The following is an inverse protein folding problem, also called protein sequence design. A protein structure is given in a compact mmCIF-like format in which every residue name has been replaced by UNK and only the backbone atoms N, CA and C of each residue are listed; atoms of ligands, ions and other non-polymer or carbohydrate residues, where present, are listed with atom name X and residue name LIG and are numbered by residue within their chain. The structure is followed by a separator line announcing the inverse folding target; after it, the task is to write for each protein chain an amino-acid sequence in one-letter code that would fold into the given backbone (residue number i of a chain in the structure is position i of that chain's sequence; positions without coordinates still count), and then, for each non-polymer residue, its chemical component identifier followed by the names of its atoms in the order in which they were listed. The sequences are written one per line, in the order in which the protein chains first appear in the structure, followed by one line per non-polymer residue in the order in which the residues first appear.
data_IF_112813906236
#
_entry.id   IF_112813906236
#
_cell.length_a   1.000
_cell.length_b   1.000
_cell.length_c   1.000
_cell.angle_alpha   90.00
_cell.angle_beta   90.00
_cell.angle_gamma   90.00
#
_symmetry.space_group_name_H-M   'P 1'
#
loop_
_entity.id
_entity.type
_entity.pdbx_description
1 polymer ?
#
# COMPACT_ATOMS: atom_id res chain seq x y z
N UNK A 1 -19.86 -19.82 14.95
CA UNK A 1 -18.52 -20.07 13.19
C UNK A 1 -17.67 -18.77 13.58
N UNK A 2 -16.28 -19.48 13.26
CA UNK A 2 -15.18 -18.52 13.94
C UNK A 2 -15.39 -17.34 12.90
N UNK A 3 -14.55 -16.39 12.64
CA UNK A 3 -14.15 -15.59 12.00
C UNK A 3 -13.76 -15.94 10.39
N UNK A 4 -12.69 -16.87 10.55
CA UNK A 4 -12.49 -17.72 9.33
C UNK A 4 -13.29 -18.66 8.81
N UNK A 5 -14.01 -19.24 9.12
CA UNK A 5 -15.12 -19.73 8.42
C UNK A 5 -16.04 -18.83 7.59
N UNK A 6 -16.25 -17.97 7.87
CA UNK A 6 -17.24 -16.78 7.27
C UNK A 6 -16.34 -15.56 6.13
N UNK A 7 -15.22 -15.75 5.99
CA UNK A 7 -13.82 -15.09 5.39
C UNK A 7 -14.19 -16.10 4.30
N UNK A 8 -14.09 -17.44 4.29
CA UNK A 8 -13.96 -18.20 3.35
C UNK A 8 -14.72 -18.66 2.38
N UNK A 9 -15.81 -18.45 3.02
CA UNK A 9 -17.45 -18.55 2.78
C UNK A 9 -17.60 -17.17 1.58
N UNK A 10 -17.48 -16.52 2.16
CA UNK A 10 -17.71 -15.14 1.57
C UNK A 10 -17.41 -14.36 0.50
N UNK A 11 -15.44 -14.82 0.42
CA UNK A 11 -14.87 -14.70 -0.86
C UNK A 11 -15.06 -15.87 -1.98
N UNK A 12 -15.38 -16.67 -1.86
CA UNK A 12 -16.28 -17.87 -2.74
C UNK A 12 -16.95 -17.42 -3.85
N UNK A 13 -17.90 -16.82 -2.90
CA UNK A 13 -19.21 -16.14 -3.31
C UNK A 13 -19.07 -15.07 -4.67
N UNK A 14 -17.61 -14.49 -4.42
CA UNK A 14 -17.47 -14.01 -5.51
C UNK A 14 -18.35 -12.25 -5.42
N UNK A 15 -19.12 -12.17 -4.77
CA UNK A 15 -20.55 -11.46 -5.21
C UNK A 15 -19.68 -9.78 -4.93
N UNK A 16 -19.79 -8.96 -5.59
CA UNK A 16 -20.11 -7.62 -5.64
C UNK A 16 -21.30 -7.10 -4.90
N UNK A 17 -20.35 -6.44 -3.63
CA UNK A 17 -21.72 -5.54 -2.98
C UNK A 17 -20.88 -4.46 -2.86
N UNK A 18 -21.92 -3.36 -3.75
CA UNK A 18 -21.66 -1.77 -3.73
C UNK A 18 -22.43 -1.07 -2.33
N UNK A 19 -21.67 -0.33 -1.79
CA UNK A 19 -22.73 0.26 -0.77
C UNK A 19 -23.91 1.16 -1.47
N UNK A 20 -25.47 1.09 -1.17
CA UNK A 20 -26.23 1.71 -1.15
C UNK A 20 -25.57 3.66 -1.14
N UNK A 21 -25.52 3.77 -1.95
CA UNK A 21 -25.59 5.29 -2.30
C UNK A 21 -27.20 6.22 -1.78
N UNK A 22 -27.15 7.14 -0.83
CA UNK A 22 -28.28 7.59 -0.53
C UNK A 22 -28.13 9.15 -1.67
N UNK A 23 -29.11 9.36 -2.29
CA UNK A 23 -28.33 10.27 -3.40
C UNK A 23 -29.30 11.64 -2.71
N UNK A 24 -30.25 11.31 -1.61
CA UNK A 24 -30.32 12.90 -0.96
C UNK A 24 -30.04 13.16 -0.02
N UNK A 25 -28.65 12.73 0.51
CA UNK A 25 -27.97 13.19 1.53
C UNK A 25 -27.55 14.81 1.39
N UNK A 26 -27.48 15.47 1.93
CA UNK A 26 -27.25 16.60 1.90
C UNK A 26 -26.33 16.90 2.92
N UNK A 27 -25.68 16.01 3.53
CA UNK A 27 -24.52 16.30 3.77
C UNK A 27 -22.96 16.30 3.42
N UNK A 28 -22.25 16.75 3.18
CA UNK A 28 -20.79 17.13 3.02
C UNK A 28 -20.28 15.92 2.48
N UNK A 29 -19.63 15.26 1.65
CA UNK A 29 -18.90 13.82 1.47
C UNK A 29 -17.81 13.92 2.32
N UNK A 30 -17.52 13.05 3.19
CA UNK A 30 -16.57 12.81 4.47
C UNK A 30 -15.10 12.85 3.67
N UNK A 31 -14.62 13.63 4.13
CA UNK A 31 -12.97 14.07 3.54
C UNK A 31 -11.95 14.20 4.62
N UNK A 32 -10.41 13.83 4.08
CA UNK A 32 -9.59 13.53 4.92
C UNK A 32 -9.05 15.00 4.63
N UNK A 33 -8.49 16.03 5.69
CA UNK A 33 -8.00 17.47 5.50
C UNK A 33 -6.56 17.24 6.12
N UNK A 34 -6.14 18.80 6.31
CA UNK A 34 -4.80 19.13 7.06
C UNK A 34 -4.42 18.48 8.15
N UNK A 35 -5.09 18.41 8.88
CA UNK A 35 -5.11 17.95 10.07
C UNK A 35 -5.34 16.26 10.51
N UNK A 36 -5.42 15.73 9.12
CA UNK A 36 -5.44 14.05 9.11
C UNK A 36 -3.99 13.71 9.24
N UNK A 37 -3.58 12.58 9.71
CA UNK A 37 -2.36 11.97 9.60
C UNK A 37 -1.95 11.14 8.47
N UNK A 38 -3.15 10.60 7.60
CA UNK A 38 -2.83 10.27 6.68
C UNK A 38 -2.81 11.35 5.75
N UNK A 39 -3.12 12.62 5.45
CA UNK A 39 -3.20 13.66 4.45
C UNK A 39 -1.22 13.87 4.35
N UNK A 40 -0.83 13.89 6.03
CA UNK A 40 0.50 14.28 6.29
C UNK A 40 1.26 13.21 5.84
N UNK A 41 1.34 12.09 5.73
CA UNK A 41 2.32 10.84 5.72
C UNK A 41 1.89 9.91 4.00
N UNK A 42 0.87 9.84 4.12
CA UNK A 42 0.48 8.90 2.69
C UNK A 42 0.93 9.56 1.46
N UNK A 43 1.25 10.99 1.27
CA UNK A 43 1.90 11.48 0.23
C UNK A 43 3.38 11.74 0.17
N UNK A 44 3.80 11.36 1.45
CA UNK A 44 5.37 11.65 1.82
C UNK A 44 6.27 10.47 0.56
N UNK A 45 7.25 11.40 -0.17
CA UNK A 45 8.27 10.80 -1.41
C UNK A 45 8.71 9.25 -0.73
N UNK A 46 8.74 9.25 0.68
CA UNK A 46 9.39 8.01 1.19
C UNK A 46 8.52 6.87 1.17
N UNK A 47 7.56 7.39 0.98
CA UNK A 47 6.25 6.08 0.77
C UNK A 47 6.27 5.05 -0.69
N UNK A 48 7.64 5.63 -1.43
CA UNK A 48 8.46 4.60 -2.38
C UNK A 48 9.30 3.07 -2.02
N UNK A 49 9.76 3.53 -0.67
CA UNK A 49 10.67 2.47 0.06
C UNK A 49 9.65 1.51 0.14
N UNK A 50 8.24 1.43 0.55
CA UNK A 50 7.49 0.79 0.48
C UNK A 50 6.70 -0.21 -0.10
N UNK A 51 6.85 0.35 -1.39
CA UNK A 51 6.21 0.08 -2.68
C UNK A 51 6.03 -1.16 -2.90
N UNK A 52 7.02 -2.07 -2.43
CA UNK A 52 7.08 -3.73 -2.79
C UNK A 52 6.36 -4.67 -2.01
N UNK A 53 6.48 -3.57 -0.57
CA UNK A 53 5.85 -4.30 0.37
C UNK A 53 4.16 -4.08 0.35
N UNK A 54 3.37 -3.08 -0.01
CA UNK A 54 1.70 -2.91 -0.44
C UNK A 54 1.57 -3.60 -1.38
N UNK A 55 2.77 -3.85 -3.12
CA UNK A 55 1.92 -4.58 -3.85
C UNK A 55 2.09 -6.03 -4.07
N UNK A 56 3.54 -6.63 -2.80
CA UNK A 56 3.28 -7.99 -2.46
C UNK A 56 2.76 -8.36 -1.43
N UNK A 57 1.92 -7.68 -1.00
CA UNK A 57 1.20 -8.30 0.10
C UNK A 57 -0.58 -8.41 -0.59
N UNK A 58 -0.93 -7.59 -1.26
CA UNK A 58 -1.73 -7.33 -2.01
C UNK A 58 -2.05 -8.80 -2.85
N UNK A 59 -0.96 -9.22 -3.66
CA UNK A 59 -0.88 -10.24 -4.36
C UNK A 59 -0.29 -11.58 -4.03
N UNK A 60 -0.11 -11.29 -2.85
CA UNK A 60 -0.14 -12.61 -1.91
C UNK A 60 -1.33 -13.84 -1.98
N UNK A 61 -2.57 -13.16 -1.87
CA UNK A 61 -4.15 -13.57 -1.63
C UNK A 61 -4.25 -14.26 -3.29
N UNK A 62 -4.36 -15.06 -3.29
CA UNK A 62 -4.83 -15.64 -4.83
C UNK A 62 -5.47 -15.20 -5.76
N UNK A 63 -6.68 -14.64 -5.34
CA UNK A 63 -7.45 -14.20 -5.48
C UNK A 63 -7.02 -12.63 -6.51
N UNK A 64 -6.10 -11.92 -5.73
CA UNK A 64 -6.23 -10.75 -5.99
C UNK A 64 -4.78 -10.92 -6.71
N UNK A 65 -4.01 -11.99 -6.75
CA UNK A 65 -2.51 -12.07 -7.65
C UNK A 65 -3.31 -12.60 -9.24
N UNK A 66 -4.16 -13.66 -8.69
CA UNK A 66 -4.75 -13.74 -10.25
C UNK A 66 -6.05 -13.00 -11.11
N UNK A 67 -6.46 -11.96 -10.39
CA UNK A 67 -7.25 -10.57 -11.10
C UNK A 67 -6.16 -10.39 -11.66
N UNK A 68 -4.85 -9.50 -11.27
CA UNK A 68 -3.32 -8.85 -11.46
C UNK A 68 -3.31 -9.68 -13.45
N UNK A 69 -3.15 -11.50 -12.93
CA UNK A 69 -2.96 -11.76 -13.79
C UNK A 69 -3.02 -11.83 -15.25
N UNK A 70 -4.69 -11.92 -14.67
CA UNK A 70 -5.80 -11.86 -16.01
C UNK A 70 -6.13 -10.68 -16.36
N UNK A 71 -6.04 -9.35 -15.73
CA UNK A 71 -6.75 -8.64 -16.48
C UNK A 71 -5.41 -7.11 -16.26
N UNK A 72 -4.12 -7.83 -16.37
CA UNK A 72 -3.09 -6.49 -15.93
C UNK A 72 -2.23 -6.72 -16.57
N UNK A 73 -1.77 -5.29 -17.76
CA UNK A 73 -0.68 -5.49 -18.22
C UNK A 73 0.49 -4.92 -17.38
N UNK A 74 0.68 -5.59 -16.43
CA UNK A 74 1.98 -5.04 -15.19
C UNK A 74 3.10 -5.81 -15.60
N UNK A 75 2.89 -7.06 -16.10
CA UNK A 75 4.19 -7.57 -16.86
C UNK A 75 5.06 -7.16 -18.24
N UNK A 76 3.93 -6.31 -18.66
CA UNK A 76 4.64 -5.68 -20.41
C UNK A 76 5.04 -4.21 -20.07
N UNK A 77 3.85 -3.47 -18.93
CA UNK A 77 4.16 -2.27 -18.88
C UNK A 77 3.99 -1.80 -17.70
N UNK A 78 5.06 -1.63 -16.62
CA UNK A 78 4.90 -1.43 -15.61
C UNK A 78 4.63 0.23 -15.05
N UNK A 79 5.54 1.02 -15.45
CA UNK A 79 5.83 1.97 -15.03
C UNK A 79 3.98 3.06 -16.10
N UNK A 80 4.15 2.53 -17.65
CA UNK A 80 2.23 3.04 -17.42
C UNK A 80 1.04 2.40 -16.60
N UNK A 81 1.37 1.69 -16.65
CA UNK A 81 0.40 0.75 -15.33
C UNK A 81 0.75 2.02 -13.71
N UNK A 82 1.85 2.21 -13.46
CA UNK A 82 1.85 2.87 -12.30
C UNK A 82 1.17 4.66 -12.31
N UNK A 83 1.21 5.21 -13.76
CA UNK A 83 0.96 6.05 -14.49
C UNK A 83 -0.79 6.61 -14.46
N UNK A 84 -1.27 5.01 -14.92
CA UNK A 84 -2.79 5.35 -14.73
C UNK A 84 -3.57 4.91 -13.24
N UNK A 85 -2.67 4.17 -12.54
CA UNK A 85 -3.50 4.06 -11.07
C UNK A 85 -3.34 4.76 -10.12
N UNK A 86 -2.12 5.04 -10.15
CA UNK A 86 -1.32 6.43 -9.53
C UNK A 86 -2.72 7.76 -9.40
N UNK A 87 -3.09 8.60 -10.18
CA UNK A 87 -3.71 9.36 -10.06
C UNK A 87 -4.82 9.47 -9.61
N UNK A 88 -5.90 8.40 -9.31
CA UNK A 88 -7.35 7.86 -8.81
C UNK A 88 -7.59 7.69 -7.53
N UNK A 89 -6.35 6.79 -7.02
CA UNK A 89 -6.12 7.04 -5.71
C UNK A 89 -5.86 7.57 -4.60
N UNK A 90 -4.24 8.38 -5.55
CA UNK A 90 -4.23 9.69 -4.41
C UNK A 90 -5.37 10.62 -4.89
N UNK A 91 -6.26 11.02 -5.66
CA UNK A 91 -7.20 11.84 -5.86
C UNK A 91 -8.69 11.35 -4.65
N UNK A 92 -8.38 10.05 -4.30
CA UNK A 92 -9.73 9.45 -3.55
C UNK A 92 -8.98 10.21 -2.02
N UNK A 93 -7.60 10.67 -1.85
CA UNK A 93 -7.58 11.17 -0.01
C UNK A 93 -7.03 12.76 -0.66
N UNK A 94 -6.70 13.18 -1.86
CA UNK A 94 -6.42 14.88 -1.57
C UNK A 94 -6.66 15.75 -2.29
N UNK A 95 -8.00 15.50 -3.25
CA UNK A 95 -8.59 16.12 -4.30
C UNK A 95 -10.29 16.65 -3.39
N UNK A 96 -10.44 17.92 -3.52
CA UNK A 96 -11.79 18.75 -3.14
C UNK A 96 -12.76 17.63 -3.71
N UNK A 97 -12.49 16.58 -4.71
CA UNK A 97 -14.03 15.42 -5.24
C UNK A 97 -13.85 13.98 -4.68
N UNK A 98 -13.51 14.33 -3.56
CA UNK A 98 -13.02 12.60 -3.16
C UNK A 98 -13.48 11.77 -3.38
N UNK A 99 -14.64 11.52 -3.28
CA UNK A 99 -15.89 10.86 -3.30
C UNK A 99 -15.94 9.90 -5.45
N UNK A 100 -15.55 11.57 -5.71
CA UNK A 100 -15.59 11.01 -7.30
C UNK A 100 -14.71 10.21 -7.89
N UNK A 101 -13.35 10.46 -6.95
CA UNK A 101 -12.27 9.68 -7.71
C UNK A 101 -12.49 8.24 -6.64
N UNK A 102 -12.94 8.02 -5.95
CA UNK A 102 -13.13 6.78 -5.24
C UNK A 102 -14.12 6.06 -6.00
N UNK A 103 -14.88 6.46 -6.41
CA UNK A 103 -16.36 6.06 -7.22
C UNK A 103 -16.01 5.59 -8.29
N UNK A 104 -14.65 6.61 -8.84
CA UNK A 104 -13.47 6.27 -9.92
C UNK A 104 -12.82 4.68 -10.11
N UNK A 105 -12.16 4.75 -8.52
CA UNK A 105 -11.23 3.38 -8.43
C UNK A 105 -12.60 2.17 -8.29
N UNK A 106 -13.58 2.58 -7.63
CA UNK A 106 -14.92 1.07 -7.71
C UNK A 106 -15.13 0.94 -9.32
N UNK A 107 -15.65 1.83 -9.78
CA UNK A 107 -16.26 1.71 -11.40
C UNK A 107 -15.05 1.33 -12.07
N UNK A 108 -13.83 1.37 -11.98
CA UNK A 108 -12.70 0.95 -13.35
C UNK A 108 -12.75 -0.64 -12.23
N UNK A 109 -13.42 -1.41 -11.46
CA UNK A 109 -13.26 -2.57 -11.00
C UNK A 109 -14.16 -3.69 -11.18
N UNK A 110 -15.35 -3.06 -11.47
CA UNK A 110 -16.69 -3.55 -12.09
C UNK A 110 -16.58 -5.20 -12.87
N UNK A 111 -15.70 -4.77 -13.82
CA UNK A 111 -15.47 -6.20 -14.71
C UNK A 111 -14.41 -6.69 -14.46
N UNK A 112 -13.67 -6.42 -13.40
CA UNK A 112 -12.15 -7.45 -12.95
C UNK A 112 -13.17 -8.90 -12.14
N UNK A 113 -12.78 -10.27 -12.84
CA UNK A 113 -13.52 -11.30 -12.17
C UNK A 113 -12.96 -12.42 -13.22
N UNK A 114 -13.05 -13.69 -12.44
CA UNK A 114 -12.72 -14.51 -12.90
C UNK A 114 -12.86 -16.07 -11.98
N UNK A 115 -11.76 -16.87 -12.27
CA UNK A 115 -11.71 -17.95 -11.30
C UNK A 115 -10.42 -18.11 -11.19
N UNK A 116 -10.21 -18.88 -9.86
CA UNK A 116 -8.94 -19.23 -8.96
C UNK A 116 -8.20 -20.43 -9.74
N UNK A 117 -7.04 -21.03 -9.08
CA UNK A 117 -6.93 -22.48 -9.82
C UNK A 117 -7.83 -23.77 -8.88
N UNK A 118 -8.40 -23.43 -7.95
CA UNK A 118 -9.34 -24.73 -7.77
C UNK A 118 -10.98 -24.29 -8.42
N UNK A 119 -11.45 -23.82 -9.60
CA UNK A 119 -12.87 -23.60 -10.31
C UNK A 119 -13.31 -22.55 -8.99
N UNK A 120 -12.96 -21.84 -8.29
CA UNK A 120 -14.05 -20.94 -7.33
C UNK A 120 -13.77 -19.80 -8.04
N UNK A 121 -14.65 -18.54 -8.34
CA UNK A 121 -14.72 -17.65 -8.72
C UNK A 121 -14.26 -16.61 -7.65
N UNK A 122 -13.37 -15.19 -8.55
CA UNK A 122 -13.67 -14.09 -7.81
C UNK A 122 -13.81 -12.55 -8.48
N UNK A 123 -14.43 -11.71 -7.41
CA UNK A 123 -14.74 -11.04 -8.01
C UNK A 123 -14.14 -9.54 -7.27
N UNK A 124 -13.04 -8.12 -8.35
CA UNK A 124 -12.18 -7.35 -7.58
C UNK A 124 -13.78 -6.60 -6.55
N UNK A 125 -14.84 -6.19 -6.65
CA UNK A 125 -15.56 -5.66 -5.57
C UNK A 125 -16.41 -6.91 -4.87
N UNK A 126 -15.64 -7.87 -4.15
CA UNK A 126 -15.97 -8.55 -3.23
C UNK A 126 -15.48 -7.72 -2.19
N UNK A 127 -16.05 -7.81 -1.13
CA UNK A 127 -16.02 -6.56 0.23
C UNK A 127 -14.54 -7.33 0.98
N UNK A 128 -14.51 -8.74 1.10
CA UNK A 128 -13.57 -9.47 1.81
C UNK A 128 -12.01 -8.84 1.07
N UNK A 129 -11.96 -8.74 -0.72
CA UNK A 129 -11.03 -8.63 -1.48
C UNK A 129 -10.79 -7.27 -1.29
N UNK A 130 -11.50 -6.77 -1.76
CA UNK A 130 -11.74 -5.16 -1.74
C UNK A 130 -11.00 -4.13 -0.32
N UNK A 131 -11.29 -4.99 0.66
CA UNK A 131 -10.74 -4.35 1.69
C UNK A 131 -9.38 -4.79 2.15
N UNK A 132 -9.10 -5.84 1.54
CA UNK A 132 -7.99 -6.33 1.75
C UNK A 132 -6.77 -5.28 1.05
N UNK A 133 -6.57 -4.82 -0.37
CA UNK A 133 -6.47 -4.15 -1.00
C UNK A 133 -6.47 -3.12 -0.53
N UNK A 134 -7.17 -2.29 0.15
CA UNK A 134 -7.08 -1.14 0.90
C UNK A 134 -6.21 -1.44 2.27
N UNK A 135 -6.69 -2.22 3.30
CA UNK A 135 -5.80 -2.55 4.16
C UNK A 135 -4.30 -2.64 4.17
N UNK A 136 -3.90 -3.01 3.03
CA UNK A 136 -2.61 -3.00 2.59
C UNK A 136 -1.53 -1.23 2.41
N UNK A 137 -2.80 -0.25 1.90
CA UNK A 137 -2.26 1.05 1.48
C UNK A 137 -2.34 1.61 3.19
N UNK A 138 -3.34 1.09 4.16
CA UNK A 138 -3.35 1.80 5.78
C UNK A 138 -2.05 0.78 6.66
N UNK A 139 -0.98 -0.28 6.26
CA UNK A 139 -0.56 -0.59 6.60
C UNK A 139 0.97 0.05 6.18
N UNK A 140 0.86 0.35 4.91
CA UNK A 140 1.49 1.01 4.04
C UNK A 140 1.82 2.76 5.18
N UNK A 141 1.16 4.22 4.89
CA UNK A 141 1.08 4.40 5.84
C UNK A 141 1.62 4.12 7.14
N UNK A 142 1.03 3.36 7.81
CA UNK A 142 1.67 3.13 9.29
C UNK A 142 3.32 2.49 9.32
N UNK A 143 3.50 1.96 8.51
CA UNK A 143 4.59 0.63 8.08
C UNK A 143 5.80 2.08 8.05
N UNK A 144 5.27 2.70 6.95
CA UNK A 144 6.05 3.38 6.46
C UNK A 144 6.90 5.14 7.16
N UNK A 145 5.93 5.19 7.98
CA UNK A 145 5.84 6.25 8.87
C UNK A 145 6.62 6.04 10.16
N UNK A 146 6.42 4.82 10.52
CA UNK A 146 6.88 3.93 11.78
C UNK A 146 8.53 3.92 11.40
N UNK A 147 8.79 3.65 10.33
CA UNK A 147 10.05 2.98 10.15
C UNK A 147 10.78 4.26 9.83
N UNK A 148 10.39 5.07 8.93
CA UNK A 148 11.65 5.62 7.87
C UNK A 148 11.41 7.06 8.15
N UNK A 149 9.70 7.89 8.91
CA UNK A 149 10.14 9.09 9.02
C UNK A 149 9.90 9.11 10.44
N UNK A 150 9.13 8.73 11.84
CA UNK A 150 9.59 8.39 12.97
C UNK A 150 8.13 7.27 13.28
N UNK A 151 8.91 7.87 15.01
CA UNK A 151 7.98 6.97 15.02
C UNK A 151 6.52 7.19 15.77
N UNK A 152 5.94 6.41 15.46
CA UNK A 152 3.75 6.58 15.82
C UNK A 152 3.46 6.21 17.25
N UNK A 153 2.90 7.15 17.67
CA UNK A 153 2.65 6.69 19.02
C UNK A 153 1.30 5.61 19.19
N UNK A 154 0.94 4.89 20.44
CA UNK A 154 -0.27 3.74 19.95
C UNK A 154 -1.40 4.87 19.47
N UNK A 155 -2.15 6.02 19.89
CA UNK A 155 -2.75 6.81 19.48
C UNK A 155 -2.97 7.76 18.45
N UNK A 156 -1.48 7.87 17.72
CA UNK A 156 -1.29 8.23 16.30
C UNK A 156 -2.08 7.11 15.35
N UNK A 157 -1.53 5.46 15.88
CA UNK A 157 -1.73 4.68 14.72
C UNK A 157 -3.31 4.35 14.85
N UNK A 158 -3.99 4.41 15.92
CA UNK A 158 -5.20 4.56 16.28
C UNK A 158 -6.11 5.35 14.97
N UNK A 159 -5.68 6.77 15.42
CA UNK A 159 -6.05 8.14 14.70
C UNK A 159 -5.93 7.60 13.06
N UNK A 160 -5.05 7.05 12.74
CA UNK A 160 -4.73 6.79 11.39
C UNK A 160 -5.82 5.46 10.34
N UNK A 161 -5.82 4.84 11.85
CA UNK A 161 -6.93 3.60 11.39
C UNK A 161 -8.21 4.17 11.18
N UNK A 162 -8.63 4.77 12.08
CA UNK A 162 -9.89 5.66 11.92
C UNK A 162 -9.84 6.86 11.31
N UNK A 163 -9.03 7.17 10.32
CA UNK A 163 -9.05 8.19 9.50
C UNK A 163 -9.25 7.25 7.89
N UNK A 164 -8.80 6.00 7.78
CA UNK A 164 -8.85 5.33 7.11
C UNK A 164 -9.82 4.23 6.61
N UNK A 165 -10.94 4.60 7.76
CA UNK A 165 -12.83 4.51 7.56
C UNK A 165 -12.71 5.67 6.60
N UNK A 166 -12.87 6.58 7.00
CA UNK A 166 -13.67 7.54 5.94
C UNK A 166 -12.77 7.49 4.62
N UNK A 167 -11.37 6.71 4.52
CA UNK A 167 -11.04 7.01 3.27
C UNK A 167 -11.49 5.62 2.19
N UNK A 168 -11.82 4.46 2.94
CA UNK A 168 -12.81 3.23 2.44
C UNK A 168 -14.08 3.78 2.18
N UNK A 169 -14.60 4.58 3.12
CA UNK A 169 -16.31 4.77 2.76
C UNK A 169 -15.77 5.52 1.46
N UNK A 170 -15.16 6.48 0.97
CA UNK A 170 -15.15 7.12 -0.66
C UNK A 170 -14.91 6.05 -1.80
N UNK A 171 -15.31 4.90 -1.30
CA UNK A 171 -15.13 3.95 -2.44
C UNK A 171 -16.99 3.54 -2.76
N UNK A 172 -17.40 3.56 -2.07
CA UNK A 172 -19.33 2.88 -1.71
C UNK A 172 -19.07 1.44 -2.09
N UNK A 173 -17.76 0.65 -1.37
CA UNK A 173 -18.19 -0.76 -1.58
C UNK A 173 -18.36 -1.08 0.17
N UNK A 174 -19.14 -2.09 -0.12
CA UNK A 174 -19.70 -2.76 1.34
C UNK A 174 -18.48 -2.78 2.72
N UNK A 175 -18.28 -1.80 3.73
CA UNK A 175 -17.81 -2.47 4.57
C UNK A 175 -17.78 -3.12 5.91
N UNK A 176 -18.71 -4.16 5.69
CA UNK A 176 -18.79 -5.64 6.31
C UNK A 176 -17.55 -6.49 6.44
N UNK A 177 -15.98 -6.04 5.81
CA UNK A 177 -14.96 -6.71 6.40
C UNK A 177 -14.25 -5.63 6.83
N UNK A 178 -14.48 -4.63 7.21
CA UNK A 178 -13.58 -3.76 8.07
C UNK A 178 -14.04 -3.39 9.11
N UNK A 179 -12.59 -4.15 9.82
CA UNK A 179 -12.78 -3.85 11.38
C UNK A 179 -13.15 -2.77 12.22
N UNK A 180 -13.12 -2.46 13.31
CA UNK A 180 -14.05 -1.68 14.35
C UNK A 180 -12.85 -1.12 14.66
N UNK A 181 -12.06 -1.44 15.31
CA UNK A 181 -11.16 -1.32 16.05
C UNK A 181 -9.73 -1.35 15.54
N UNK A 182 -8.57 -0.47 15.99
CA UNK A 182 -7.38 -0.63 15.39
C UNK A 182 -6.50 -2.08 16.08
N UNK A 183 -7.11 -2.78 17.16
CA UNK A 183 -7.01 -4.16 17.53
C UNK A 183 -7.31 -5.33 16.74
N UNK A 184 -8.96 -4.92 16.22
CA UNK A 184 -9.43 -5.98 15.03
C UNK A 184 -8.54 -5.83 14.17
N UNK A 185 -8.12 -4.36 13.55
CA UNK A 185 -7.48 -4.45 12.26
C UNK A 185 -6.19 -5.31 12.09
N UNK A 186 -5.16 -4.75 14.08
CA UNK A 186 -4.01 -5.77 13.64
C UNK A 186 -4.26 -7.84 13.34
N UNK A 187 -5.26 -8.12 13.77
CA UNK A 187 -5.92 -9.38 14.52
C UNK A 187 -5.83 -9.90 12.56
N UNK A 188 -6.78 -9.32 12.18
CA UNK A 188 -7.34 -9.28 10.76
C UNK A 188 -6.08 -9.33 10.08
N UNK A 189 -5.03 -8.19 9.92
CA UNK A 189 -3.83 -8.17 9.32
C UNK A 189 -3.08 -9.48 9.03
N UNK A 190 -2.79 -10.04 10.78
CA UNK A 190 -1.78 -11.08 10.78
C UNK A 190 -2.89 -12.62 10.47
N UNK A 191 -3.97 -12.34 10.30
CA UNK A 191 -5.01 -13.38 10.14
C UNK A 191 -4.77 -13.60 8.29
N UNK A 192 -4.59 -12.60 7.83
CA UNK A 192 -4.42 -12.08 6.53
C UNK A 192 -2.67 -12.29 5.62
N UNK A 193 -2.38 -12.35 6.52
CA UNK A 193 -0.71 -12.60 6.29
C UNK A 193 -0.72 -14.36 6.27
N UNK A 194 -1.52 -15.11 7.11
CA UNK A 194 -1.50 -16.27 7.53
C UNK A 194 -2.05 -17.40 6.40
N UNK A 195 -2.54 -16.27 5.01
CA UNK A 195 -3.62 -16.90 4.17
C UNK A 195 -2.58 -16.43 2.94
N UNK A 196 -1.16 -16.19 2.56
CA UNK A 196 -0.35 -16.18 1.51
C UNK A 196 0.17 -17.53 0.92
N UNK A 197 0.06 -17.09 0.26
CA UNK A 197 0.16 -18.26 -1.29
C UNK A 197 1.40 -17.87 -2.34
N UNK A 198 2.19 -18.50 -2.50
CA UNK A 198 3.55 -18.18 -3.94
C UNK A 198 2.42 -18.31 -5.29
N UNK A 199 1.98 -16.86 -5.78
CA UNK A 199 1.24 -17.11 -6.96
C UNK A 199 2.28 -16.39 -7.72
N UNK A 200 1.96 -17.02 -9.21
CA UNK A 200 2.78 -16.40 -9.79
C UNK A 200 3.27 -14.98 -10.28
N UNK A 201 2.05 -13.96 -9.85
CA UNK A 201 2.47 -12.49 -10.38
C UNK A 201 3.25 -12.21 -8.92
N UNK A 202 3.25 -12.45 -8.09
CA UNK A 202 4.04 -12.02 -6.68
C UNK A 202 5.59 -12.73 -6.61
N UNK A 203 5.49 -14.03 -7.54
CA UNK A 203 6.96 -14.26 -7.56
C UNK A 203 7.52 -13.59 -9.12
N UNK A 204 6.68 -13.55 -9.81
CA UNK A 204 7.57 -12.51 -10.97
C UNK A 204 7.51 -11.34 -10.43
N UNK A 205 7.05 -10.21 -9.98
CA UNK A 205 6.94 -9.12 -9.42
C UNK A 205 8.59 -8.56 -8.67
N UNK A 206 8.72 -9.95 -7.94
CA UNK A 206 9.53 -9.96 -6.90
C UNK A 206 11.07 -10.76 -7.90
N UNK A 207 10.93 -11.01 -8.88
CA UNK A 207 12.35 -11.17 -9.55
C UNK A 207 13.04 -10.34 -9.43
N UNK A 208 12.92 -9.10 -9.39
CA UNK A 208 14.24 -8.53 -9.99
C UNK A 208 14.88 -8.15 -8.36
N UNK A 209 14.58 -8.76 -7.14
CA UNK A 209 14.75 -8.35 -5.82
C UNK A 209 16.15 -9.55 -6.00
N UNK A 210 15.87 -10.66 -6.70
CA UNK A 210 16.39 -12.22 -6.65
C UNK A 210 17.85 -11.72 -8.04
N UNK A 211 16.90 -11.25 -9.35
CA UNK A 211 18.13 -11.28 -10.50
C UNK A 211 18.77 -10.31 -10.32
N UNK A 212 18.06 -8.58 -9.50
CA UNK A 212 19.38 -7.32 -9.54
C UNK A 212 18.78 -6.69 -10.69
N UNK A 213 19.11 -5.19 -10.42
CA UNK A 213 18.63 -4.38 -11.40
C UNK A 213 19.16 -4.70 -12.94
N UNK A 214 17.89 -4.43 -13.97
CA UNK A 214 18.39 -4.68 -15.46
C UNK A 214 19.64 -3.57 -15.54
N UNK A 215 20.66 -4.91 -16.36
CA UNK A 215 21.96 -3.91 -17.21
C UNK A 215 21.58 -2.73 -18.20
N UNK A 216 22.36 -1.73 -18.28
CA UNK A 216 22.06 -0.50 -18.84
C UNK A 216 22.70 -1.13 -19.72
N UNK A 217 21.93 -1.28 -21.06
CA UNK A 217 22.83 -1.96 -22.69
C UNK A 217 23.97 -1.31 -23.02
N UNK A 218 24.30 0.27 -22.48
CA UNK A 218 25.59 1.16 -22.91
C UNK A 218 26.83 0.18 -21.70
N UNK A 219 26.47 -0.70 -20.98
CA UNK A 219 27.58 -0.86 -19.93
C UNK A 219 27.77 -2.07 -20.28
N UNK A 220 29.10 -2.16 -20.20
CA UNK A 220 29.72 -3.82 -20.37
C UNK A 220 29.20 -4.42 -19.04
N UNK A 221 29.09 -5.78 -19.19
CA UNK A 221 28.22 -6.90 -18.28
C UNK A 221 29.32 -6.79 -17.04
N UNK A 222 30.65 -7.26 -17.01
CA UNK A 222 31.21 -7.57 -16.34
C UNK A 222 31.08 -6.08 -15.48
N UNK A 223 31.85 -4.99 -15.72
CA UNK A 223 31.58 -3.25 -15.54
C UNK A 223 30.21 -3.25 -14.87
N UNK A 224 29.13 -3.83 -15.50
CA UNK A 224 27.69 -3.71 -14.70
C UNK A 224 27.96 -4.45 -13.63
N UNK A 225 28.11 -5.59 -13.44
CA UNK A 225 28.23 -6.64 -12.40
C UNK A 225 29.13 -6.39 -10.70
N UNK A 226 30.25 -5.14 -11.29
CA UNK A 226 30.85 -4.82 -9.93
C UNK A 226 29.96 -3.52 -9.66
N UNK A 227 29.67 -2.74 -10.25
CA UNK A 227 28.66 -1.32 -10.26
C UNK A 227 28.01 -1.74 -9.51
N UNK A 228 26.97 -2.64 -9.76
CA UNK A 228 26.04 -2.62 -9.40
C UNK A 228 25.23 -3.84 -8.02
N UNK A 229 26.50 -4.03 -7.42
CA UNK A 229 26.43 -5.24 -6.96
C UNK A 229 26.29 -4.68 -5.38
N UNK A 230 26.99 -3.09 -4.58
CA UNK A 230 26.06 -2.91 -4.08
C UNK A 230 25.11 -2.23 -3.68
N UNK A 231 24.52 -1.37 -4.87
CA UNK A 231 23.49 -1.11 -4.84
C UNK A 231 22.38 -2.31 -5.05
N UNK A 232 22.35 -3.22 -5.57
CA UNK A 232 21.73 -4.39 -5.66
C UNK A 232 21.87 -4.94 -3.79
N UNK A 233 22.88 -4.88 -3.50
CA UNK A 233 22.40 -5.36 -1.88
C UNK A 233 22.10 -4.47 -1.36
N UNK A 234 22.47 -3.02 -1.24
CA UNK A 234 21.33 -2.45 -0.76
C UNK A 234 19.62 -1.92 -0.83
N UNK A 235 19.28 -1.69 -2.43
CA UNK A 235 18.41 -2.39 -2.42
C UNK A 235 17.53 -3.58 -2.17
N UNK A 236 18.19 -4.99 -2.50
CA UNK A 236 17.55 -6.15 -1.33
C UNK A 236 17.40 -5.70 0.42
N UNK A 237 18.43 -5.21 1.13
CA UNK A 237 18.13 -4.82 1.86
C UNK A 237 17.12 -4.27 2.25
N UNK A 238 16.98 -2.84 2.04
CA UNK A 238 15.78 -1.75 2.49
C UNK A 238 14.12 -2.50 1.66
N UNK A 239 14.53 -3.26 0.57
CA UNK A 239 13.34 -3.58 -0.25
C UNK A 239 12.74 -4.61 1.06
N UNK A 240 13.36 -5.81 0.46
CA UNK A 240 13.07 -7.36 1.47
C UNK A 240 12.91 -6.87 3.09
N UNK A 241 13.98 -6.21 3.73
CA UNK A 241 13.40 -5.55 4.81
C UNK A 241 12.25 -5.42 5.22
N UNK A 242 11.58 -4.47 4.19
CA UNK A 242 10.16 -4.18 4.63
C UNK A 242 9.30 -5.25 4.60
N UNK A 243 9.14 -6.13 3.97
CA UNK A 243 8.50 -7.21 3.93
C UNK A 243 8.27 -8.01 5.06
N UNK A 244 6.94 -8.22 5.30
CA UNK A 244 6.60 -9.39 6.23
C UNK A 244 7.19 -10.60 6.13
N UNK A 245 7.38 -11.61 7.21
CA UNK A 245 8.22 -13.21 7.09
C UNK A 245 7.49 -13.77 6.20
N UNK A 246 5.54 -13.90 6.48
CA UNK A 246 5.50 -14.76 5.68
C UNK A 246 5.15 -14.39 3.71
N UNK A 247 5.29 -13.25 3.47
CA UNK A 247 6.11 -12.67 2.09
C UNK A 247 6.67 -13.19 1.74
N UNK A 248 8.22 -12.67 2.97
CA UNK A 248 9.52 -13.01 2.28
C UNK A 248 9.53 -14.81 1.79
N UNK A 249 9.09 -15.53 2.98
CA UNK A 249 8.66 -17.17 2.87
C UNK A 249 8.11 -17.66 1.32
N UNK A 250 6.92 -16.80 1.23
CA UNK A 250 6.75 -17.31 -0.01
C UNK A 250 6.99 -16.98 -1.38
N UNK A 251 8.04 -15.94 -1.20
CA UNK A 251 8.85 -15.51 -2.51
C UNK A 251 9.91 -16.36 -2.37
N UNK A 252 10.72 -16.95 -1.20
CA UNK A 252 11.81 -17.49 -1.05
C UNK A 252 12.59 -16.10 -0.92
N UNK A 253 12.53 -15.45 -0.07
CA UNK A 253 13.48 -14.51 -0.16
C UNK A 253 14.38 -14.37 1.25
N UNK A 254 15.88 -15.06 1.46
CA UNK A 254 16.59 -14.95 2.46
C UNK A 254 16.22 -14.06 3.29
N UNK A 255 16.56 -13.84 4.44
CA UNK A 255 16.87 -12.98 5.47
C UNK A 255 17.69 -13.01 6.71
N UNK A 256 18.20 -12.49 7.24
CA UNK A 256 19.39 -13.22 7.93
C UNK A 256 19.44 -11.83 9.14
N UNK A 257 19.97 -11.72 10.02
CA UNK A 257 20.19 -10.97 11.49
C UNK A 257 21.40 -10.18 10.80
N UNK A 258 22.40 -10.40 9.76
CA UNK A 258 23.10 -9.14 9.29
C UNK A 258 22.11 -8.51 8.31
N UNK A 259 21.20 -8.46 7.60
CA UNK A 259 20.53 -7.61 7.09
C UNK A 259 19.56 -7.03 7.91
N UNK A 260 18.87 -7.95 8.90
CA UNK A 260 17.90 -7.32 10.11
C UNK A 260 18.80 -6.07 10.69
N UNK A 261 19.82 -5.90 11.13
CA UNK A 261 20.92 -5.23 11.38
C UNK A 261 20.95 -3.61 10.79
N UNK A 262 21.32 -4.34 9.20
CA UNK A 262 21.54 -3.08 8.41
C UNK A 262 20.45 -2.28 8.27
N UNK A 263 19.01 -3.02 8.16
CA UNK A 263 18.00 -2.36 7.51
C UNK A 263 17.28 -1.71 8.76
N UNK A 264 17.57 -2.16 10.20
CA UNK A 264 17.04 -1.42 11.18
C UNK A 264 18.51 0.02 11.19
N UNK A 265 19.36 -0.22 10.83
CA UNK A 265 20.62 0.77 10.87
C UNK A 265 20.18 1.77 9.93
N UNK A 266 19.91 1.59 8.59
CA UNK A 266 19.41 2.74 7.45
C UNK A 266 17.97 3.36 7.92
N UNK A 267 16.98 2.40 8.69
CA UNK A 267 15.86 2.94 9.24
C UNK A 267 16.05 4.25 10.01
N UNK A 268 17.02 3.52 11.21
CA UNK A 268 17.24 4.34 11.89
C UNK A 268 17.63 6.13 11.79
N UNK A 269 18.60 6.22 10.71
CA UNK A 269 19.53 7.22 10.18
C UNK A 269 18.51 7.78 8.96
N UNK A 270 16.94 7.57 8.77
CA UNK A 270 16.22 8.14 7.76
C UNK A 270 15.60 8.61 8.82
N UNK A 271 14.98 8.03 10.09
CA UNK A 271 14.71 8.75 11.04
C UNK A 271 15.70 10.52 11.66
N UNK A 272 16.32 9.84 11.82
CA UNK A 272 17.18 11.16 12.21
C UNK A 272 17.40 11.90 11.32
N UNK A 273 17.75 11.82 10.36
CA UNK A 273 17.82 12.85 9.16
C UNK A 273 15.93 13.25 8.56
N UNK A 274 14.76 13.03 9.54
CA UNK A 274 13.51 14.12 9.26
C UNK A 274 13.96 15.45 9.23
N UNK A 275 14.63 15.84 10.03
CA UNK A 275 14.46 17.19 10.52
C UNK A 275 15.17 17.33 9.39
N UNK A 276 16.28 16.76 8.51
CA UNK A 276 17.00 17.64 7.84
C UNK A 276 15.90 17.37 5.96
N UNK A 277 15.39 16.16 6.01
CA UNK A 277 14.38 16.28 4.91
C UNK A 277 13.50 17.15 4.92
N UNK A 278 12.80 17.51 6.30
CA UNK A 278 11.78 18.49 6.36
C UNK A 278 12.34 19.94 6.11
N UNK A 279 13.38 20.26 5.54
CA UNK A 279 13.99 21.50 5.21
C UNK A 279 13.92 21.83 3.41
N UNK A 280 13.71 20.71 2.80
CA UNK A 280 13.76 20.70 1.52
C UNK A 280 12.64 21.12 0.86
N UNK A 281 12.31 21.66 -0.36
CA UNK A 281 11.20 22.29 -0.96
C UNK A 281 10.32 21.06 -1.08
N UNK A 282 8.83 21.57 -0.63
CA UNK A 282 7.78 20.71 -0.49
C UNK A 282 7.69 19.62 -1.84
N UNK A 283 7.68 20.12 -3.16
CA UNK A 283 7.73 19.16 -4.01
C UNK A 283 8.78 17.65 -4.20
N UNK A 284 9.71 18.00 -3.21
CA UNK A 284 10.74 16.98 -3.13
C UNK A 284 10.02 15.88 -1.64
N UNK A 285 9.05 16.50 -1.26
CA UNK A 285 8.75 15.87 0.11
C UNK A 285 7.08 15.07 -0.29
N UNK A 286 6.67 15.98 -1.20
CA UNK A 286 5.28 14.81 -1.29
C UNK A 286 5.27 14.60 -3.28
N UNK A 287 4.93 13.48 -3.09
CA UNK A 287 4.14 13.61 -4.61
C UNK A 287 3.03 14.69 -4.90
N UNK A 288 3.23 14.74 -6.40
CA UNK A 288 2.10 16.22 -6.98
C UNK A 288 0.67 16.27 -6.66
N UNK A 289 0.44 14.94 -5.86
CA UNK A 289 -1.09 15.71 -5.68
C UNK A 289 -1.38 15.57 -4.06
N UNK A 290 -0.83 15.50 -3.47
CA UNK A 290 -0.30 15.67 -2.11
C UNK A 290 0.06 17.10 -1.80
N UNK A 291 1.41 17.24 -2.66
CA UNK A 291 2.07 18.95 -2.76
C UNK A 291 0.91 19.71 -3.79
N UNK A 292 0.21 19.54 -4.04
CA UNK A 292 -1.05 20.26 -4.63
C UNK A 292 -1.84 20.94 -3.82
N UNK A 293 -2.46 19.66 -2.79
CA UNK A 293 -3.34 19.91 -1.90
C UNK A 293 -2.77 20.85 -0.96
N UNK A 294 -1.44 20.41 -0.21
CA UNK A 294 -0.95 21.17 -0.07
C UNK A 294 -0.98 23.12 -0.16
N UNK A 295 -0.72 22.75 -1.53
CA UNK A 295 -0.32 24.48 -1.55
C UNK A 295 -1.85 25.13 -1.78
N UNK A 296 -3.02 24.10 -1.89
CA UNK A 296 -4.19 24.37 -2.19
C UNK A 296 -5.06 25.56 -0.75
N UNK A 297 -4.75 24.36 -0.08
CA UNK A 297 -4.93 24.33 1.52
C UNK A 297 -4.62 25.78 2.10
N UNK A 298 -3.35 25.75 1.86
CA UNK A 298 -2.43 27.11 1.71
C UNK A 298 -1.59 26.75 3.42
N UNK A 299 -1.16 25.11 4.04
CA UNK A 299 -0.66 24.79 4.94
C UNK A 299 0.61 24.27 4.85
N UNK A 300 1.90 24.58 5.66
CA UNK A 300 3.00 24.08 5.46
C UNK A 300 2.89 22.89 5.94
N UNK A 301 2.84 21.69 5.66
CA UNK A 301 3.23 20.56 6.34
C UNK A 301 4.31 20.41 7.22
N UNK A 302 5.23 21.13 6.85
CA UNK A 302 6.91 20.86 7.08
C UNK A 302 7.18 20.80 8.73
N UNK A 303 6.27 21.51 9.47
CA UNK A 303 6.39 21.86 11.22
C UNK A 303 5.54 20.93 11.53
N UNK A 304 4.60 20.17 10.83
CA UNK A 304 3.61 19.52 11.16
C UNK A 304 3.87 18.32 11.84
N UNK A 305 3.16 17.09 12.70
CA UNK A 305 3.44 16.03 13.10
C UNK A 305 4.97 15.59 13.09
N UNK A 306 6.17 15.90 13.37
CA UNK A 306 7.10 15.52 12.88
C UNK A 306 8.44 15.35 13.86
N UNK A 307 7.69 15.93 15.57
CA UNK A 307 8.62 14.96 16.34
C UNK A 307 7.65 13.71 16.94
N UNK A 308 8.36 13.04 17.10
CA UNK A 308 7.72 11.79 18.16
C UNK A 308 7.09 12.45 19.16
N UNK A 309 5.53 11.36 19.21
CA UNK A 309 5.11 11.63 20.58
C UNK A 309 5.97 11.26 22.03
N UNK A 310 5.56 12.04 22.93
CA UNK A 310 6.68 11.11 24.37
C UNK A 310 5.72 10.31 24.77
#
# INVERSE_FOLDING_TARGET
MSVNQDYERAIREAEPVIAADDPDSALPSPRLGADSLIWKFYGDSRGVLGFQRLAGTENCIEQLGQAVLDHSVIFDDFLGRAKRTGPPVMKTVYSTEPQKWGRTVRDFHRNIKGEISDGSRYHALNPELFYWAHATFVDQVLYITDTFIRRLSYAEKVQIFEESKVWYELYGVSARSQPQTYEEFLAYWDDMLSRFIPHKTVVYATGYIRQGLPRPKKVPAPVWNVVSAPLNAFLRTVIVGTLPQQMRDVCGLEWNDKRERNFQRFARIMRTLNPVFNRLPLRWLYVPWAYRAWREVGVDPRPLHNTPAA
#
